data_IF_358688499649
#
_entry.id   IF_358688499649
#
_cell.length_a   1.000
_cell.length_b   1.000
_cell.length_c   1.000
_cell.angle_alpha   90.00
_cell.angle_beta   90.00
_cell.angle_gamma   90.00
#
_symmetry.space_group_name_H-M   'P 1'
#
loop_
_entity.id
_entity.type
_entity.pdbx_description
1 polymer ?
#
# COMPACT_ATOMS: atom_id res chain seq x y z
N UNK A 1 -51.04 -5.15 28.65
CA UNK A 1 -50.71 -3.76 29.15
C UNK A 1 -49.56 -3.50 28.34
N UNK A 2 -49.90 -2.37 27.52
CA UNK A 2 -49.38 -1.42 26.26
C UNK A 2 -47.71 -0.60 27.23
N UNK A 3 -47.58 -1.19 28.30
CA UNK A 3 -46.43 -0.41 28.67
C UNK A 3 -45.31 -1.50 29.13
N UNK A 4 -45.74 -2.45 28.97
CA UNK A 4 -44.88 -4.02 28.80
C UNK A 4 -44.02 -3.70 27.11
N UNK A 5 -44.74 -3.57 26.41
CA UNK A 5 -44.65 -3.65 24.80
C UNK A 5 -43.51 -2.16 24.26
N UNK A 6 -43.11 -1.91 25.27
CA UNK A 6 -42.88 -0.28 24.43
C UNK A 6 -40.96 -0.40 25.32
N UNK A 7 -41.33 -1.02 26.40
CA UNK A 7 -39.63 -1.27 27.32
C UNK A 7 -39.02 -2.22 26.42
N UNK A 8 -39.89 -3.25 25.97
CA UNK A 8 -39.04 -4.29 25.36
C UNK A 8 -38.58 -4.00 23.83
N UNK A 9 -39.08 -2.82 23.15
CA UNK A 9 -38.72 -2.19 21.89
C UNK A 9 -37.44 -1.52 22.04
N UNK A 10 -37.47 -0.52 23.40
CA UNK A 10 -36.90 0.30 23.77
C UNK A 10 -35.07 -0.42 23.67
N UNK A 11 -35.66 -1.73 24.63
CA UNK A 11 -34.07 -2.75 24.90
C UNK A 11 -33.35 -3.23 23.60
N UNK A 12 -34.31 -3.37 22.67
CA UNK A 12 -34.27 -3.92 21.28
C UNK A 12 -33.53 -2.77 20.57
N UNK A 13 -34.02 -1.73 20.48
CA UNK A 13 -32.57 -0.71 19.74
C UNK A 13 -31.62 -0.56 20.37
N UNK A 14 -31.75 -0.53 21.90
CA UNK A 14 -30.45 -0.15 22.09
C UNK A 14 -29.36 -1.04 22.30
N UNK A 15 -29.45 -2.54 21.79
CA UNK A 15 -28.97 -3.53 21.73
C UNK A 15 -28.60 -3.21 19.91
N UNK A 16 -29.31 -3.12 19.24
CA UNK A 16 -29.14 -2.42 17.55
C UNK A 16 -28.24 -1.73 17.54
N UNK A 17 -28.08 -0.20 18.55
CA UNK A 17 -26.84 0.72 18.34
C UNK A 17 -25.44 0.44 19.04
N UNK A 18 -25.64 -0.81 19.52
CA UNK A 18 -24.18 -1.71 19.92
C UNK A 18 -23.91 -2.11 18.93
N UNK A 19 -23.47 -1.76 18.28
CA UNK A 19 -22.68 -2.36 16.96
C UNK A 19 -21.14 -2.57 17.48
N UNK A 20 -21.20 -3.38 17.62
CA UNK A 20 -19.68 -4.05 18.30
C UNK A 20 -18.37 -2.91 17.80
N UNK A 21 -17.98 -2.39 18.70
CA UNK A 21 -16.96 -0.89 18.14
C UNK A 21 -15.47 -1.80 17.53
N UNK A 22 -15.19 -2.03 16.23
CA UNK A 22 -13.91 -2.51 16.22
C UNK A 22 -13.00 -1.94 16.99
N UNK A 23 -12.50 -2.68 17.58
CA UNK A 23 -11.43 -1.99 18.51
C UNK A 23 -10.20 -2.02 17.03
N UNK A 24 -10.16 -0.65 16.65
CA UNK A 24 -8.91 -0.16 15.66
C UNK A 24 -7.81 -0.85 16.24
N UNK A 25 -6.79 -2.04 16.35
CA UNK A 25 -5.83 -2.64 16.43
C UNK A 25 -4.72 -1.22 16.45
N UNK A 26 -4.65 -0.94 18.07
CA UNK A 26 -3.82 0.06 18.36
C UNK A 26 -2.22 0.10 17.78
N UNK A 27 -1.82 -0.35 17.55
CA UNK A 27 -0.13 -0.78 16.96
C UNK A 27 -0.49 -0.50 15.19
N UNK A 28 -1.33 -0.70 14.81
CA UNK A 28 -1.44 0.26 13.35
C UNK A 28 -1.45 1.36 13.51
N UNK A 29 -1.96 2.84 14.46
CA UNK A 29 -1.18 4.36 14.90
C UNK A 29 -0.62 4.66 14.99
N UNK A 30 0.31 3.45 15.62
CA UNK A 30 2.10 3.45 16.12
C UNK A 30 2.75 3.96 15.29
N UNK A 31 3.74 4.82 15.17
CA UNK A 31 5.41 4.86 14.57
C UNK A 31 6.13 3.71 14.37
N UNK A 32 6.70 3.14 13.59
CA UNK A 32 7.81 2.55 12.81
C UNK A 32 8.63 2.28 14.05
N UNK A 33 9.63 1.52 14.16
CA UNK A 33 10.09 1.11 15.41
C UNK A 33 11.81 0.63 14.29
N UNK A 34 12.81 0.84 15.33
CA UNK A 34 14.29 0.24 14.60
C UNK A 34 14.26 -0.96 13.79
N UNK A 35 13.85 -2.11 14.85
CA UNK A 35 13.43 -3.22 14.53
C UNK A 35 12.30 -3.66 13.61
N UNK A 36 11.42 -2.96 13.35
CA UNK A 36 10.32 -3.44 12.46
C UNK A 36 11.31 -2.68 10.55
N UNK A 37 12.27 -1.74 10.87
CA UNK A 37 12.74 -1.46 9.48
C UNK A 37 14.01 -2.29 9.90
N UNK A 38 14.64 -2.71 9.99
CA UNK A 38 15.77 -3.49 10.12
C UNK A 38 15.18 -5.20 9.56
N UNK A 39 13.71 -5.36 9.86
CA UNK A 39 13.25 -6.64 9.24
C UNK A 39 12.75 -6.16 7.82
N UNK A 40 12.57 -5.22 7.55
CA UNK A 40 11.54 -4.33 6.52
C UNK A 40 13.09 -4.59 5.54
N UNK A 41 14.25 -4.42 5.61
CA UNK A 41 15.67 -4.49 5.28
C UNK A 41 16.18 -5.66 4.34
N UNK A 42 16.19 -6.09 5.61
CA UNK A 42 16.11 -7.93 5.10
C UNK A 42 15.07 -8.77 4.60
N UNK A 43 13.67 -8.79 4.48
CA UNK A 43 13.05 -8.88 3.75
C UNK A 43 12.65 -8.11 2.15
N UNK A 44 13.99 -7.57 2.04
CA UNK A 44 13.95 -6.62 0.65
C UNK A 44 14.14 -7.59 -0.94
N UNK A 45 13.10 -7.70 -1.48
CA UNK A 45 13.82 -8.45 -2.61
C UNK A 45 14.71 -7.73 -3.24
N UNK A 46 15.51 -8.21 -3.59
CA UNK A 46 17.14 -7.72 -4.45
C UNK A 46 16.47 -8.00 -5.71
N UNK A 47 17.51 -7.13 -6.73
CA UNK A 47 17.70 -7.46 -8.11
C UNK A 47 16.48 -6.84 -8.75
N UNK A 48 15.86 -5.70 -8.10
CA UNK A 48 15.14 -4.96 -8.63
C UNK A 48 15.00 -3.88 -9.19
N UNK A 49 14.41 -3.35 -10.50
CA UNK A 49 14.87 -2.39 -10.82
C UNK A 49 14.74 -1.32 -10.01
N UNK A 50 15.47 0.26 -9.76
CA UNK A 50 15.00 0.87 -9.16
C UNK A 50 14.27 1.98 -9.58
N UNK A 51 13.73 3.17 -8.58
CA UNK A 51 13.40 4.19 -8.38
C UNK A 51 13.76 4.66 -9.50
N UNK A 52 12.93 6.16 -9.86
CA UNK A 52 13.47 7.28 -10.85
C UNK A 52 14.57 7.86 -9.67
N UNK A 53 14.71 7.49 -8.53
CA UNK A 53 15.65 8.22 -7.68
C UNK A 53 17.20 7.70 -7.81
N UNK A 54 17.12 6.14 -8.60
CA UNK A 54 18.34 5.56 -8.73
C UNK A 54 18.46 4.49 -7.66
N UNK A 55 17.78 4.36 -6.54
CA UNK A 55 18.35 3.80 -5.50
C UNK A 55 17.58 2.74 -5.60
N UNK A 56 18.85 1.86 -5.62
CA UNK A 56 18.82 0.42 -5.65
C UNK A 56 18.17 -0.40 -4.09
N UNK A 57 17.46 -1.74 -3.91
CA UNK A 57 17.62 -1.90 -2.79
C UNK A 57 18.77 -2.62 -2.05
N UNK A 58 20.09 -2.91 -2.87
CA UNK A 58 20.82 -2.99 -1.84
C UNK A 58 21.88 -1.61 -1.86
N UNK A 59 21.60 -1.08 -2.15
CA UNK A 59 22.03 0.25 -1.22
C UNK A 59 21.22 0.46 -0.04
N UNK A 60 19.86 0.34 0.29
CA UNK A 60 19.37 0.25 1.82
C UNK A 60 19.80 -0.65 2.57
N UNK A 61 19.59 -2.08 2.20
CA UNK A 61 20.52 -3.33 2.65
C UNK A 61 21.89 -2.54 3.69
N UNK A 62 22.79 -2.30 2.42
CA UNK A 62 23.89 -1.54 2.93
C UNK A 62 23.93 -0.70 3.50
N UNK A 63 23.17 -0.08 3.75
CA UNK A 63 23.16 1.73 4.94
C UNK A 63 23.88 1.32 6.12
N UNK A 64 24.68 2.47 6.58
CA UNK A 64 25.01 2.42 8.29
C UNK A 64 23.99 2.70 8.46
N UNK A 65 24.65 2.43 9.73
CA UNK A 65 23.14 2.79 11.08
C UNK A 65 22.97 4.47 11.31
N UNK A 66 23.48 5.37 11.13
CA UNK A 66 23.48 7.01 10.84
C UNK A 66 22.47 7.06 10.17
N UNK A 67 22.30 6.18 8.84
CA UNK A 67 21.74 6.75 7.71
C UNK A 67 20.28 5.87 7.81
N UNK A 68 20.59 4.56 8.41
CA UNK A 68 19.25 4.18 8.70
C UNK A 68 18.50 4.82 9.52
N UNK A 69 18.95 5.19 10.51
CA UNK A 69 18.21 6.20 11.90
C UNK A 69 17.86 7.25 11.18
N UNK A 70 18.51 7.64 10.21
CA UNK A 70 17.54 9.38 9.29
C UNK A 70 16.40 8.64 8.43
N UNK A 71 16.66 7.25 7.96
CA UNK A 71 15.46 6.55 6.93
C UNK A 71 14.33 6.40 7.89
N UNK A 72 14.47 6.48 9.11
CA UNK A 72 13.47 5.71 10.50
C UNK A 72 12.65 7.04 10.22
N UNK A 73 13.49 8.18 10.48
CA UNK A 73 12.90 9.18 10.96
C UNK A 73 12.14 10.19 9.63
N UNK A 74 12.61 9.98 8.17
CA UNK A 74 12.17 10.12 7.35
C UNK A 74 10.51 9.49 7.50
N UNK A 75 10.91 8.63 7.56
CA UNK A 75 9.64 7.50 7.11
C UNK A 75 8.30 7.77 8.36
N UNK A 76 8.79 7.90 9.69
CA UNK A 76 8.13 8.08 10.72
C UNK A 76 7.79 9.55 10.68
N UNK A 77 8.37 10.69 10.05
CA UNK A 77 7.56 11.92 9.89
C UNK A 77 6.67 11.44 8.72
N UNK A 78 6.52 11.01 7.58
CA UNK A 78 5.94 10.50 6.91
C UNK A 78 4.75 10.19 7.12
N UNK A 79 4.54 8.94 8.16
CA UNK A 79 3.75 8.89 9.04
C UNK A 79 2.76 9.43 9.74
N UNK A 80 3.46 10.35 10.20
CA UNK A 80 2.59 11.35 11.20
C UNK A 80 2.02 12.45 10.50
N UNK A 81 2.64 12.89 9.34
CA UNK A 81 2.10 13.75 8.98
C UNK A 81 1.35 13.90 7.60
N UNK A 82 0.88 12.48 7.20
CA UNK A 82 0.64 12.19 6.15
C UNK A 82 0.90 12.48 4.73
N UNK A 83 2.01 12.85 5.07
CA UNK A 83 2.82 13.51 3.82
C UNK A 83 4.11 12.97 3.49
N UNK A 84 3.69 12.62 1.75
CA UNK A 84 4.69 11.40 1.42
C UNK A 84 4.89 12.35 0.67
N UNK A 85 6.76 12.56 -0.35
CA UNK A 85 7.55 12.86 -1.01
C UNK A 85 6.72 12.57 -2.52
N UNK A 86 6.48 13.59 -3.30
CA UNK A 86 6.42 13.19 -5.00
C UNK A 86 6.88 12.11 -6.00
N UNK A 87 8.01 11.80 -5.09
CA UNK A 87 8.91 11.27 -5.73
C UNK A 87 8.46 9.88 -5.65
N UNK A 88 7.93 9.53 -4.55
CA UNK A 88 8.19 8.09 -4.01
C UNK A 88 6.69 7.76 -4.66
N UNK A 89 5.72 8.83 -5.30
CA UNK A 89 4.51 8.19 -6.02
C UNK A 89 4.78 8.35 -7.54
N UNK A 90 6.05 8.30 -8.14
CA UNK A 90 6.04 8.34 -9.55
C UNK A 90 6.96 7.05 -9.66
N UNK A 91 6.68 6.15 -10.81
CA UNK A 91 7.23 4.99 -10.93
C UNK A 91 7.65 5.07 -12.56
N UNK A 92 8.78 4.25 -12.89
CA UNK A 92 9.08 4.54 -14.47
C UNK A 92 8.44 3.26 -15.33
N UNK A 93 7.52 3.44 -15.91
CA UNK A 93 6.84 2.15 -16.58
C UNK A 93 7.86 2.01 -18.15
N UNK A 94 8.20 0.91 -17.80
CA UNK A 94 8.73 0.75 -19.02
C UNK A 94 8.19 -0.79 -19.41
N UNK A 95 7.11 -0.28 -20.68
CA UNK A 95 6.61 -1.88 -21.58
C UNK A 95 7.51 -3.10 -21.99
N UNK A 96 7.56 -3.99 -21.44
CA UNK A 96 8.43 -5.45 -21.49
C UNK A 96 7.51 -6.04 -22.79
N UNK A 97 7.66 -5.60 -24.22
CA UNK A 97 7.04 -6.51 -24.92
C UNK A 97 8.20 -7.91 -25.02
N UNK A 98 6.76 -8.85 -25.12
CA UNK A 98 7.07 -10.39 -25.04
C UNK A 98 7.69 -10.79 -26.16
N UNK A 99 8.59 -11.70 -26.02
CA UNK A 99 9.58 -12.13 -27.38
C UNK A 99 8.03 -12.93 -27.59
N UNK A 100 8.48 -13.12 -29.11
CA UNK A 100 7.35 -14.12 -30.05
C UNK A 100 5.84 -13.24 -30.60
N UNK A 101 6.07 -12.05 -30.21
CA UNK A 101 4.71 -11.43 -30.88
C UNK A 101 5.11 -10.81 -31.89
N UNK A 102 4.52 -11.17 -33.40
CA UNK A 102 5.20 -9.94 -34.43
C UNK A 102 4.04 -8.78 -34.47
N UNK A 103 5.05 -8.01 -34.68
CA UNK A 103 3.95 -6.01 -34.51
C UNK A 103 2.45 -6.30 -35.71
N UNK A 104 2.86 -7.48 -36.94
CA UNK A 104 1.78 -7.34 -37.78
C UNK A 104 0.61 -8.16 -37.55
N UNK A 105 0.56 -9.03 -36.42
CA UNK A 105 -0.28 -10.11 -35.79
C UNK A 105 -0.95 -9.06 -34.87
N UNK A 106 -0.43 -8.30 -34.19
CA UNK A 106 -1.50 -7.23 -33.43
C UNK A 106 -2.07 -6.37 -34.17
N UNK A 107 -1.57 -5.56 -35.05
CA UNK A 107 -2.49 -4.63 -36.08
C UNK A 107 -4.03 -5.58 -36.87
N UNK A 108 -3.20 -6.60 -36.83
CA UNK A 108 -4.53 -7.06 -38.04
C UNK A 108 -5.51 -7.92 -36.96
N UNK A 109 -5.07 -7.94 -35.92
CA UNK A 109 -6.36 -8.04 -34.25
C UNK A 109 -6.96 -7.16 -34.22
N UNK A 110 -6.17 -5.86 -34.39
CA UNK A 110 -7.23 -4.53 -34.09
C UNK A 110 -7.87 -4.15 -34.69
N UNK A 111 -7.65 -4.88 -36.52
CA UNK A 111 -7.81 -4.21 -37.50
C UNK A 111 -9.48 -4.79 -37.84
N UNK A 112 -9.77 -6.37 -37.48
CA UNK A 112 -10.42 -7.14 -37.47
C UNK A 112 -11.58 -7.21 -36.60
N UNK A 113 -11.43 -6.38 -35.40
CA UNK A 113 -12.47 -6.46 -34.32
C UNK A 113 -12.99 -4.74 -34.86
N UNK A 114 -12.35 -4.39 -35.74
CA UNK A 114 -12.98 -3.07 -36.07
C UNK A 114 -13.74 -3.17 -37.34
N UNK A 115 -13.38 -3.96 -37.89
CA UNK A 115 -14.45 -4.56 -39.51
C UNK A 115 -15.32 -4.95 -39.34
N UNK A 116 -16.18 -5.74 -38.23
CA UNK A 116 -17.28 -6.25 -37.51
C UNK A 116 -17.54 -5.03 -36.82
N UNK A 117 -18.47 -3.73 -37.52
CA UNK A 117 -19.71 -3.23 -37.03
C UNK A 117 -20.05 -2.41 -38.12
#
# INVERSE_FOLDING_TARGET
SITKEKSDDTKRKARALQGKSRKVDSHLMDTFTRNELEEALRNLKLRKSPGKDGITNEMLTNLGTRAKAALLAVLNMSWRTGIVPREWKETIMVPILRPGKNKLIMWMSSLMQVSVM
#
